data_IF_423981480426
#
_entry.id   IF_423981480426
#
_cell.length_a   1.000
_cell.length_b   1.000
_cell.length_c   1.000
_cell.angle_alpha   90.00
_cell.angle_beta   90.00
_cell.angle_gamma   90.00
#
_symmetry.space_group_name_H-M   'P 1'
#
loop_
_entity.id
_entity.type
_entity.pdbx_description
1 polymer ?
#
# COMPACT_ATOMS: atom_id res chain seq x y z
N UNK A 1 8.85 -7.16 -54.26
CA UNK A 1 8.74 -5.85 -53.14
C UNK A 1 7.48 -5.62 -52.37
N UNK A 2 6.55 -5.93 -53.71
CA UNK A 2 5.43 -4.90 -52.87
C UNK A 2 4.53 -6.35 -51.54
N UNK A 3 5.14 -7.47 -51.27
CA UNK A 3 4.74 -8.39 -50.27
C UNK A 3 5.62 -7.96 -49.20
N UNK A 4 6.96 -7.51 -49.35
CA UNK A 4 7.43 -7.34 -48.12
C UNK A 4 7.51 -5.88 -47.64
N UNK A 5 6.69 -5.08 -48.41
CA UNK A 5 5.96 -3.66 -47.67
C UNK A 5 5.40 -4.22 -46.85
N UNK A 6 3.76 -5.12 -47.32
CA UNK A 6 2.39 -5.45 -46.71
C UNK A 6 3.57 -6.12 -45.37
N UNK A 7 4.60 -7.00 -45.52
CA UNK A 7 4.33 -7.58 -44.05
C UNK A 7 4.92 -6.16 -43.08
N UNK A 8 5.84 -5.65 -43.36
CA UNK A 8 6.52 -4.74 -42.87
C UNK A 8 5.16 -3.76 -42.19
N UNK A 9 4.13 -3.36 -43.02
CA UNK A 9 3.02 -2.30 -42.80
C UNK A 9 2.00 -2.72 -41.80
N UNK A 10 1.61 -4.40 -42.00
CA UNK A 10 1.25 -5.12 -40.86
C UNK A 10 1.90 -5.35 -39.72
N UNK A 11 3.20 -5.64 -39.85
CA UNK A 11 3.51 -5.89 -38.51
C UNK A 11 3.87 -4.31 -37.43
N UNK A 12 3.99 -3.40 -38.36
CA UNK A 12 3.62 -1.71 -37.53
C UNK A 12 2.30 -1.89 -37.02
N UNK A 13 1.34 -2.19 -37.77
CA UNK A 13 0.35 -1.81 -37.47
C UNK A 13 -0.35 -2.61 -36.39
N UNK A 14 0.07 -4.15 -36.25
CA UNK A 14 -0.12 -4.94 -34.74
C UNK A 14 0.83 -4.60 -33.58
N UNK A 15 1.59 -4.01 -34.30
CA UNK A 15 2.62 -3.75 -33.17
C UNK A 15 1.96 -2.47 -32.43
N UNK A 16 1.47 -1.44 -33.18
CA UNK A 16 0.61 -0.15 -32.68
C UNK A 16 -0.59 -0.84 -31.93
N UNK A 17 -1.69 -1.16 -32.37
CA UNK A 17 -2.80 -1.97 -31.82
C UNK A 17 -2.36 -3.01 -30.34
N UNK A 18 -1.29 -3.84 -30.57
CA UNK A 18 -0.75 -4.06 -29.17
C UNK A 18 -0.45 -3.14 -28.23
N UNK A 19 0.11 -2.08 -29.18
CA UNK A 19 0.50 -0.83 -27.34
C UNK A 19 -0.85 -0.09 -27.40
N UNK A 20 -1.57 0.15 -27.83
CA UNK A 20 -2.72 0.34 -27.62
C UNK A 20 -3.90 0.14 -26.91
N UNK A 21 -3.75 -1.40 -27.37
CA UNK A 21 -4.73 -2.52 -26.60
C UNK A 21 -3.94 -2.55 -25.02
N UNK A 22 -2.44 -2.55 -25.11
CA UNK A 22 -2.33 -2.68 -23.68
C UNK A 22 -1.93 -1.74 -22.35
N UNK A 23 -2.32 -0.67 -23.13
CA UNK A 23 -2.57 0.59 -22.80
C UNK A 23 -3.62 0.94 -22.02
N UNK A 24 -4.67 0.86 -23.17
CA UNK A 24 -6.30 0.50 -23.17
C UNK A 24 -6.57 -0.49 -21.62
N UNK A 25 -6.15 -1.31 -21.59
CA UNK A 25 -6.53 -2.74 -21.11
C UNK A 25 -5.98 -2.56 -19.45
N UNK A 26 -5.04 -1.90 -19.30
CA UNK A 26 -4.16 -1.26 -18.08
C UNK A 26 -5.29 -0.17 -17.79
N UNK A 27 -5.67 0.68 -18.81
CA UNK A 27 -6.56 1.65 -17.85
C UNK A 27 -8.26 1.21 -16.99
N UNK A 28 -8.22 0.12 -16.88
CA UNK A 28 -9.73 -0.57 -16.50
C UNK A 28 -9.28 -0.81 -15.05
N UNK A 29 -7.99 -1.20 -14.86
CA UNK A 29 -7.56 -2.29 -13.61
C UNK A 29 -6.67 -1.39 -12.48
N UNK A 30 -7.14 0.02 -12.77
CA UNK A 30 -6.21 0.55 -11.58
C UNK A 30 -6.84 1.85 -11.10
N UNK A 31 -8.14 1.26 -10.38
CA UNK A 31 -8.31 1.95 -9.30
C UNK A 31 -7.06 2.08 -7.92
N UNK A 32 -6.49 2.90 -8.25
CA UNK A 32 -5.72 2.83 -6.66
C UNK A 32 -3.97 2.51 -7.35
N UNK A 33 -3.21 2.90 -8.07
CA UNK A 33 -1.79 3.22 -7.80
C UNK A 33 -1.49 4.37 -7.80
N UNK A 34 -1.60 5.04 -6.52
CA UNK A 34 -0.79 5.86 -5.80
C UNK A 34 0.32 6.18 -6.07
N UNK A 35 1.42 7.04 -7.17
CA UNK A 35 2.95 7.15 -7.46
C UNK A 35 3.74 7.86 -6.54
N UNK A 36 3.33 7.77 -5.61
CA UNK A 36 4.17 8.19 -4.02
C UNK A 36 4.90 7.09 -3.95
N UNK A 37 6.08 7.87 -4.09
CA UNK A 37 7.64 6.74 -3.38
C UNK A 37 7.70 6.82 -2.24
N UNK A 38 6.47 6.51 -1.56
CA UNK A 38 6.87 6.22 0.42
C UNK A 38 7.08 4.48 -0.11
N UNK A 39 7.77 4.29 0.67
CA UNK A 39 7.69 2.82 0.95
C UNK A 39 6.46 2.31 2.08
N UNK A 40 5.47 1.81 1.72
CA UNK A 40 4.61 1.09 2.86
C UNK A 40 5.07 0.87 3.91
N UNK A 41 4.69 1.90 4.67
CA UNK A 41 5.18 2.19 6.14
C UNK A 41 3.71 1.47 6.65
N UNK A 42 3.78 0.03 7.32
CA UNK A 42 2.64 -0.53 7.92
C UNK A 42 2.12 0.72 9.04
N UNK A 43 0.85 1.09 8.93
CA UNK A 43 0.19 1.89 10.30
C UNK A 43 -0.29 0.90 11.36
N UNK A 44 -0.08 0.97 12.62
CA UNK A 44 -0.90 0.40 14.14
C UNK A 44 -1.92 1.00 14.38
N UNK A 45 -2.88 0.43 14.92
CA UNK A 45 -3.64 0.98 15.70
C UNK A 45 -3.44 1.05 17.31
N UNK A 46 -3.73 2.73 17.39
CA UNK A 46 -3.56 2.59 19.29
C UNK A 46 -4.60 1.66 19.67
N UNK A 47 -4.74 0.87 20.54
CA UNK A 47 -5.68 0.04 21.46
C UNK A 47 -6.67 0.84 22.59
N UNK A 48 -6.38 1.94 22.45
CA UNK A 48 -6.79 3.32 23.62
C UNK A 48 -7.88 3.60 23.07
N UNK A 49 -7.16 4.92 21.98
CA UNK A 49 -8.12 5.64 21.00
C UNK A 49 -8.60 4.99 20.28
N UNK A 50 -8.16 4.57 19.10
CA UNK A 50 -8.39 3.72 17.55
C UNK A 50 -7.70 4.49 16.49
N UNK A 51 -6.58 5.45 17.13
CA UNK A 51 -5.65 6.40 16.13
C UNK A 51 -4.53 5.26 15.43
N UNK A 52 -4.60 5.35 13.93
CA UNK A 52 -3.43 4.58 13.02
C UNK A 52 -2.07 5.75 13.22
N UNK A 53 -1.14 4.94 13.71
CA UNK A 53 0.24 5.58 13.98
C UNK A 53 0.95 4.64 13.29
N UNK A 54 2.52 5.54 12.72
CA UNK A 54 3.62 5.03 12.29
C UNK A 54 4.46 4.14 12.78
N UNK A 55 5.03 3.07 12.88
CA UNK A 55 6.11 2.77 13.90
C UNK A 55 7.11 3.52 14.53
N UNK A 56 7.07 4.24 13.35
CA UNK A 56 8.78 5.25 13.30
C UNK A 56 8.85 6.68 14.15
N UNK A 57 7.57 6.92 14.71
CA UNK A 57 6.65 8.03 15.44
C UNK A 57 6.03 7.93 16.76
N UNK A 58 6.01 6.54 16.58
CA UNK A 58 4.70 5.92 17.87
C UNK A 58 5.89 5.83 19.21
N UNK A 59 4.76 5.45 20.40
CA UNK A 59 5.31 5.04 21.70
C UNK A 59 5.28 3.68 21.29
N UNK A 60 6.24 2.26 21.67
CA UNK A 60 5.82 1.39 21.54
C UNK A 60 6.18 0.91 23.21
N UNK A 61 5.66 -0.23 23.18
CA UNK A 61 5.33 -0.83 24.59
C UNK A 61 5.65 -2.32 24.48
N UNK A 62 6.32 -3.30 25.35
CA UNK A 62 6.47 -4.50 25.13
C UNK A 62 5.62 -5.15 26.53
N UNK A 63 4.46 -5.91 25.63
CA UNK A 63 3.90 -6.71 27.13
C UNK A 63 3.50 -7.95 26.34
N UNK A 64 3.45 -9.15 27.00
CA UNK A 64 3.72 -10.14 26.82
C UNK A 64 3.86 -10.98 25.38
N UNK A 65 4.82 -10.19 25.18
CA UNK A 65 5.98 -10.97 24.09
C UNK A 65 5.14 -10.05 22.75
N UNK A 66 4.47 -9.63 22.91
CA UNK A 66 3.59 -8.05 21.58
C UNK A 66 4.01 -6.65 21.47
N UNK A 67 4.77 -6.12 20.78
CA UNK A 67 5.25 -4.67 20.83
C UNK A 67 3.77 -3.95 20.43
N UNK A 68 3.02 -2.99 21.14
CA UNK A 68 2.10 -2.18 21.12
C UNK A 68 2.63 -0.78 20.75
N UNK A 69 1.78 0.01 19.73
CA UNK A 69 2.47 1.15 19.21
C UNK A 69 1.13 2.27 19.75
N UNK A 70 1.20 3.52 20.70
CA UNK A 70 0.52 4.34 20.77
C UNK A 70 0.97 5.80 20.35
N UNK A 71 -0.27 6.13 19.90
CA UNK A 71 -0.35 7.79 19.40
C UNK A 71 0.39 8.82 20.61
N UNK A 72 -0.02 8.48 21.63
CA UNK A 72 0.60 9.46 22.82
C UNK A 72 0.91 8.84 24.15
N UNK A 73 1.64 9.45 24.96
CA UNK A 73 2.26 8.70 26.38
C UNK A 73 0.80 8.74 27.29
N UNK A 74 -0.41 9.19 27.14
CA UNK A 74 -1.21 9.50 27.69
C UNK A 74 -1.98 8.00 27.69
N UNK A 75 -1.80 7.58 26.14
CA UNK A 75 -2.55 6.35 25.75
C UNK A 75 -1.77 4.90 26.29
N UNK A 76 -0.48 5.57 25.96
CA UNK A 76 0.39 4.30 26.98
C UNK A 76 0.24 4.30 28.38
N UNK A 77 -0.03 5.31 29.12
CA UNK A 77 -0.56 5.51 30.47
C UNK A 77 -1.59 4.92 31.45
N UNK A 78 -2.76 4.64 30.13
CA UNK A 78 -3.91 4.47 30.25
C UNK A 78 -3.94 2.75 30.40
N UNK A 79 -3.52 2.60 28.87
CA UNK A 79 -2.75 1.67 28.64
C UNK A 79 -2.46 0.16 29.48
N UNK A 80 -1.35 1.13 30.20
CA UNK A 80 -0.50 0.04 31.71
C UNK A 80 -1.39 0.39 33.09
N UNK A 81 -2.33 0.93 32.95
CA UNK A 81 -3.17 1.09 33.90
C UNK A 81 -4.18 0.65 33.99
N UNK A 82 -5.03 0.23 32.96
CA UNK A 82 -5.62 -1.01 32.52
C UNK A 82 -6.09 -2.52 33.17
N UNK A 83 -6.89 -2.64 33.89
CA UNK A 83 -6.83 -4.34 34.12
C UNK A 83 -6.89 -4.87 33.04
N UNK A 84 -5.80 -6.02 32.64
CA UNK A 84 -5.65 -7.37 31.48
C UNK A 84 -6.44 -7.94 31.30
N UNK A 85 -8.62 -7.64 31.29
CA UNK A 85 -9.09 -8.92 30.76
C UNK A 85 -8.86 -9.51 29.42
N UNK A 86 -7.90 -10.23 29.18
CA UNK A 86 -7.73 -11.63 28.28
C UNK A 86 -8.60 -11.88 28.21
N UNK A 87 -9.20 -11.87 27.30
CA UNK A 87 -10.19 -12.51 26.52
C UNK A 87 -10.41 -12.47 25.50
#
# INVERSE_FOLDING_TARGET
MLRLLQILLVLLIVRALWRLWMGIRRGLHEHGAVRGGGAAVPLFRDPVCGTYVVPGRALALRDGGLVRYFCSERCRDEFARAPRDSR
#
